data_IF_479854081074
#
_entry.id   IF_479854081074
#
_cell.length_a   1.000
_cell.length_b   1.000
_cell.length_c   1.000
_cell.angle_alpha   90.00
_cell.angle_beta   90.00
_cell.angle_gamma   90.00
#
_symmetry.space_group_name_H-M   'P 1'
#
loop_
_entity.id
_entity.type
_entity.pdbx_description
1 polymer ?
#
# COMPACT_ATOMS: atom_id res chain seq x y z
N UNK A 1 2.77 7.64 -6.38
CA UNK A 1 3.70 6.29 -6.23
C UNK A 1 4.72 5.79 -6.71
N UNK A 2 4.66 5.77 -8.15
CA UNK A 2 5.81 5.73 -8.91
C UNK A 2 7.00 6.87 -8.73
N UNK A 3 6.81 7.81 -8.71
CA UNK A 3 7.88 8.52 -8.21
C UNK A 3 8.41 9.12 -7.10
N UNK A 4 7.72 8.46 -5.79
CA UNK A 4 7.75 8.49 -4.56
C UNK A 4 7.79 7.34 -4.08
N UNK A 5 8.14 6.18 -3.99
CA UNK A 5 8.56 4.81 -3.36
C UNK A 5 7.71 4.89 -1.92
N UNK A 6 8.44 5.66 -1.48
CA UNK A 6 8.00 5.69 -0.09
C UNK A 6 7.07 6.37 0.56
N UNK A 7 6.25 7.00 -0.05
CA UNK A 7 4.77 7.35 0.26
C UNK A 7 3.93 6.52 1.04
N UNK A 8 2.95 7.27 1.79
CA UNK A 8 2.22 6.11 2.74
C UNK A 8 2.95 5.60 4.25
N UNK A 9 2.07 5.21 5.44
CA UNK A 9 1.83 4.82 6.07
C UNK A 9 2.71 3.47 6.04
N UNK A 10 3.93 2.99 7.12
CA UNK A 10 4.23 1.16 7.11
C UNK A 10 2.73 0.85 7.74
N UNK A 11 2.95 -0.45 7.54
CA UNK A 11 1.56 -1.30 7.96
C UNK A 11 2.20 -2.59 7.73
N UNK A 12 1.43 -3.53 8.84
CA UNK A 12 1.53 -4.92 8.66
C UNK A 12 0.24 -5.62 7.99
N UNK A 13 0.84 -6.21 6.76
CA UNK A 13 -0.69 -6.85 5.82
C UNK A 13 -0.50 -8.47 6.64
N UNK A 14 -1.60 -8.68 6.53
CA UNK A 14 -2.59 -10.12 7.23
C UNK A 14 -1.51 -10.94 8.05
N UNK A 15 -0.48 -11.80 7.08
CA UNK A 15 0.24 -12.78 7.36
C UNK A 15 1.75 -12.16 8.04
N UNK A 16 1.55 -10.38 8.40
CA UNK A 16 2.49 -10.13 9.43
C UNK A 16 3.57 -9.48 8.87
N UNK A 17 3.76 -9.30 7.19
CA UNK A 17 4.87 -8.85 6.39
C UNK A 17 4.47 -7.34 6.74
N UNK A 18 6.09 -6.27 6.35
CA UNK A 18 5.93 -4.65 6.70
C UNK A 18 5.37 -4.52 5.58
N UNK A 19 4.53 -3.57 4.84
CA UNK A 19 4.28 -3.17 3.85
C UNK A 19 3.39 -1.55 4.08
N UNK A 20 3.57 -1.24 2.84
CA UNK A 20 2.88 0.50 2.65
C UNK A 20 1.46 0.53 2.48
N UNK A 21 0.84 1.57 3.26
CA UNK A 21 -0.30 1.68 3.23
C UNK A 21 -0.65 2.89 2.57
N UNK A 22 -1.04 3.30 1.05
CA UNK A 22 -2.08 4.47 0.39
C UNK A 22 -2.97 4.72 0.58
N UNK A 23 -3.08 5.99 0.57
CA UNK A 23 -5.12 6.10 0.25
C UNK A 23 -4.97 7.09 -0.81
N UNK A 24 -6.04 6.34 -1.34
CA UNK A 24 -6.57 7.50 -2.93
C UNK A 24 -7.62 7.42 -2.75
N UNK A 25 -8.35 8.25 -2.20
CA UNK A 25 -9.77 8.96 -2.28
C UNK A 25 -10.77 7.18 -1.12
N UNK A 26 -11.39 6.80 -1.40
CA UNK A 26 -11.86 6.11 -0.53
C UNK A 26 -11.56 4.14 -1.12
N UNK A 27 -10.51 4.64 -1.24
CA UNK A 27 -9.50 3.36 -1.76
C UNK A 27 -7.79 3.33 -0.52
N UNK A 28 -7.84 1.74 -0.26
CA UNK A 28 -7.06 1.73 0.59
C UNK A 28 -5.56 1.15 -0.36
N UNK A 29 -4.80 1.10 -0.58
CA UNK A 29 -3.09 0.53 -1.64
C UNK A 29 -2.69 0.14 -0.66
N UNK A 30 -2.68 -1.09 -0.52
CA UNK A 30 -1.49 -1.81 0.17
C UNK A 30 -0.06 -2.83 -0.94
N UNK A 31 1.15 -2.03 -0.86
CA UNK A 31 2.33 -2.35 -1.79
C UNK A 31 3.62 -2.55 -1.03
N UNK A 32 4.24 -2.94 -1.26
CA UNK A 32 6.09 -2.96 -0.96
C UNK A 32 6.93 -2.42 -2.31
N UNK A 33 7.88 -1.23 -2.16
CA UNK A 33 8.67 -1.38 -2.75
C UNK A 33 10.10 -2.02 -2.35
N UNK A 34 10.38 -2.33 -4.16
CA UNK A 34 11.64 -3.02 -4.64
C UNK A 34 12.93 -1.46 -4.74
N UNK A 35 13.85 -1.29 -5.60
CA UNK A 35 14.62 -0.40 -6.21
C UNK A 35 14.27 -0.43 -7.29
N UNK A 36 13.48 -1.00 -8.39
CA UNK A 36 12.90 -0.33 -9.27
C UNK A 36 11.28 -0.77 -9.60
N UNK A 37 10.76 -1.06 -8.49
CA UNK A 37 9.58 -1.62 -8.21
C UNK A 37 8.41 -1.17 -7.30
N UNK A 38 7.37 -1.13 -7.84
CA UNK A 38 6.45 -1.28 -7.00
C UNK A 38 5.61 -2.49 -6.64
N UNK A 39 5.48 -3.20 -5.69
CA UNK A 39 3.97 -4.39 -6.33
C UNK A 39 3.04 -4.59 -5.27
N UNK A 40 2.49 -4.12 -5.95
CA UNK A 40 0.76 -4.01 -5.18
C UNK A 40 0.31 -5.14 -4.86
N UNK A 41 0.11 -5.05 -3.37
CA UNK A 41 -0.42 -6.51 -2.89
C UNK A 41 -1.98 -6.54 -2.77
N UNK A 42 -2.18 -5.32 -2.40
CA UNK A 42 -4.02 -5.28 -2.43
C UNK A 42 -4.56 -3.95 -2.49
N UNK A 43 -5.67 -4.29 -3.11
CA UNK A 43 -6.47 -2.58 -3.04
C UNK A 43 -8.07 -3.51 -2.67
N UNK A 44 -8.07 -1.98 -1.46
CA UNK A 44 -9.27 -2.31 -1.04
C UNK A 44 -10.00 -1.42 -1.05
N UNK A 45 -11.38 -1.60 -0.84
CA UNK A 45 -12.57 -0.21 -1.03
C UNK A 45 -12.95 -0.04 0.48
N UNK A 46 -12.69 1.15 0.68
CA UNK A 46 -12.96 1.81 2.23
C UNK A 46 -14.23 2.17 2.44
N UNK A 47 -15.49 1.11 1.23
CA UNK A 47 -17.14 1.44 1.38
C UNK A 47 -17.69 0.24 2.05
N UNK A 48 -16.91 -0.45 3.32
CA UNK A 48 -17.26 -1.06 3.78
C UNK A 48 -17.07 -0.66 5.54
N UNK A 49 -17.65 0.49 6.08
CA UNK A 49 -17.61 0.21 7.63
C UNK A 49 -18.82 -0.69 7.64
#
# INVERSE_FOLDING_TARGET
>A
MASHPGIGESRQFGDGRLCRRFSSGNYAIYYHSAADALFVLRVLHGARS
#
